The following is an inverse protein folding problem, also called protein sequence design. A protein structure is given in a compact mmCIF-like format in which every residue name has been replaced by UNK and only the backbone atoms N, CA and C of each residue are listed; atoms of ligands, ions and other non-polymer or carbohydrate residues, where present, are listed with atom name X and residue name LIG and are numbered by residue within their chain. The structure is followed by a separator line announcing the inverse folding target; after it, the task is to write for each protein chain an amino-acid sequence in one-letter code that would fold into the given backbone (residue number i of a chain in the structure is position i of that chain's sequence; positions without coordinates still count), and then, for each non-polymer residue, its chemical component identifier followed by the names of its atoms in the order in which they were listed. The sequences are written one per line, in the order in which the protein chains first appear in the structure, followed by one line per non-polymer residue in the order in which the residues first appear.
data_IF_669480545244
#
_entry.id   IF_669480545244
#
_cell.length_a   1.000
_cell.length_b   1.000
_cell.length_c   1.000
_cell.angle_alpha   90.00
_cell.angle_beta   90.00
_cell.angle_gamma   90.00
#
_symmetry.space_group_name_H-M   'P 1'
#
loop_
_entity.id
_entity.type
_entity.pdbx_description
1 polymer ?
#
# COMPACT_ATOMS: atom_id res chain seq x y z
N UNK A 1 10.72 21.01 39.03
CA UNK A 1 9.95 20.84 37.75
C UNK A 1 9.69 19.07 37.50
N UNK A 2 8.58 18.12 37.80
CA UNK A 2 8.85 16.84 37.71
C UNK A 2 8.30 16.27 35.97
N UNK A 3 9.31 16.17 35.95
CA UNK A 3 8.58 15.47 34.30
C UNK A 3 7.77 14.41 34.05
N UNK A 4 6.95 14.24 33.83
CA UNK A 4 5.59 13.54 33.57
C UNK A 4 6.45 12.28 32.37
N UNK A 5 6.78 10.91 33.06
CA UNK A 5 7.78 9.73 31.92
C UNK A 5 6.63 8.72 32.16
N UNK A 6 6.44 8.57 30.96
CA UNK A 6 4.96 7.62 30.82
C UNK A 6 6.20 6.07 29.96
N UNK A 7 6.31 5.52 31.00
CA UNK A 7 6.78 4.11 31.26
C UNK A 7 6.02 2.71 30.36
N UNK A 8 4.69 3.04 30.38
CA UNK A 8 3.66 2.13 30.00
C UNK A 8 3.90 2.38 28.10
N UNK A 9 4.05 1.29 27.33
CA UNK A 9 4.13 1.32 25.78
C UNK A 9 3.40 0.22 25.50
N UNK A 10 1.96 0.64 25.74
CA UNK A 10 0.75 -0.14 24.68
C UNK A 10 1.00 -0.75 23.69
N UNK A 11 0.77 -2.22 23.48
CA UNK A 11 1.71 -3.03 22.11
C UNK A 11 0.33 -3.90 21.16
N UNK A 12 -0.89 -3.52 21.93
CA UNK A 12 -1.75 -4.04 21.74
C UNK A 12 -1.99 -3.97 20.02
N UNK A 13 -2.37 -5.00 19.38
CA UNK A 13 -2.94 -4.94 17.79
C UNK A 13 -4.23 -5.81 17.83
N UNK A 14 -4.80 -4.61 17.20
CA UNK A 14 -6.43 -5.10 16.90
C UNK A 14 -6.29 -5.46 15.48
N UNK A 15 -7.12 -6.54 15.24
CA UNK A 15 -7.10 -7.02 13.79
C UNK A 15 -8.17 -6.37 12.99
N UNK A 16 -8.25 -6.32 11.89
CA UNK A 16 -9.47 -6.00 11.47
C UNK A 16 -10.54 -6.88 11.47
N UNK A 17 -12.18 -6.60 11.58
CA UNK A 17 -12.91 -7.60 11.61
C UNK A 17 -12.82 -8.81 10.25
N UNK A 18 -13.46 -10.23 9.81
CA UNK A 18 -13.13 -11.11 9.07
C UNK A 18 -13.94 -10.63 8.00
N UNK A 19 -14.88 -10.30 8.16
CA UNK A 19 -15.51 -9.51 7.06
C UNK A 19 -15.37 -8.36 5.93
N UNK A 20 -14.49 -7.06 6.77
CA UNK A 20 -13.82 -5.98 6.48
C UNK A 20 -12.58 -7.12 5.41
N UNK A 21 -12.14 -7.98 5.82
CA UNK A 21 -10.87 -8.12 5.45
C UNK A 21 -11.14 -9.43 4.21
N UNK A 22 -11.97 -10.14 4.18
CA UNK A 22 -12.72 -10.36 2.83
C UNK A 22 -13.59 -9.57 1.69
N UNK A 23 -13.32 -8.38 2.32
CA UNK A 23 -13.70 -7.47 1.45
C UNK A 23 -12.79 -6.51 0.43
N UNK A 24 -11.31 -6.67 1.42
CA UNK A 24 -10.06 -5.76 1.10
C UNK A 24 -9.64 -6.03 -0.40
N UNK A 25 -9.62 -4.76 -0.52
CA UNK A 25 -8.70 -4.44 -2.15
C UNK A 25 -7.26 -5.48 -2.06
N UNK A 26 -6.82 -5.30 -0.75
CA UNK A 26 -5.30 -6.32 -0.54
C UNK A 26 -5.98 -7.26 0.22
N UNK A 27 -5.71 -8.88 0.42
CA UNK A 27 -6.16 -9.74 0.98
C UNK A 27 -4.50 -9.93 1.94
N UNK A 28 -4.33 -9.15 2.82
CA UNK A 28 -3.75 -9.26 4.30
C UNK A 28 -2.45 -8.16 4.29
N UNK A 29 -1.26 -8.37 5.08
CA UNK A 29 -0.15 -7.75 5.09
C UNK A 29 0.71 -8.84 3.98
N UNK A 30 0.97 -9.92 3.66
CA UNK A 30 1.56 -10.66 3.22
C UNK A 30 1.86 -10.18 1.74
N UNK A 31 0.49 -10.08 0.80
CA UNK A 31 -0.07 -9.64 -0.16
C UNK A 31 0.34 -8.08 -0.45
N UNK A 32 0.49 -7.54 0.39
CA UNK A 32 0.58 -5.50 0.65
C UNK A 32 2.20 -6.00 0.35
N UNK A 33 3.16 -6.38 1.16
CA UNK A 33 4.56 -6.47 1.65
C UNK A 33 4.92 -7.13 0.11
N UNK A 34 4.32 -7.67 -1.02
CA UNK A 34 4.41 -8.40 -1.76
C UNK A 34 4.18 -7.15 -3.39
N UNK A 35 2.94 -6.30 -2.85
CA UNK A 35 2.71 -5.29 -4.04
C UNK A 35 3.60 -4.17 -3.29
N UNK A 36 4.29 -3.91 -2.20
CA UNK A 36 5.31 -3.23 -2.12
C UNK A 36 7.08 -3.82 -2.56
N UNK A 37 7.33 -4.98 -1.98
CA UNK A 37 8.22 -5.04 -2.78
C UNK A 37 8.59 -4.98 -4.67
N UNK A 38 7.27 -4.74 -4.88
CA UNK A 38 7.16 -5.09 -7.01
C UNK A 38 6.86 -3.65 -6.82
N UNK A 39 6.71 -2.65 -6.48
CA UNK A 39 6.82 -0.92 -6.16
C UNK A 39 8.14 -0.47 -6.12
N UNK A 40 9.21 -1.37 -4.68
CA UNK A 40 10.35 -1.02 -4.45
C UNK A 40 11.46 -1.19 -5.84
N UNK A 41 10.80 -2.64 -6.51
CA UNK A 41 12.05 -3.23 -7.69
C UNK A 41 11.70 -2.42 -9.13
N UNK A 42 10.52 -2.23 -9.33
CA UNK A 42 10.10 -1.37 -10.74
C UNK A 42 9.33 -0.14 -10.36
N UNK A 43 9.12 0.50 -9.77
CA UNK A 43 7.92 1.42 -9.62
C UNK A 43 7.71 2.43 -10.92
N UNK A 44 8.15 2.28 -11.95
CA UNK A 44 7.93 2.90 -12.97
C UNK A 44 6.74 1.89 -14.29
N UNK A 45 7.24 0.33 -14.13
CA UNK A 45 6.78 -0.41 -14.69
C UNK A 45 5.14 -0.90 -13.52
N UNK A 46 5.28 -0.74 -12.00
CA UNK A 46 4.09 -0.86 -11.32
C UNK A 46 3.31 0.11 -11.61
N UNK A 47 3.36 1.30 -11.43
CA UNK A 47 2.49 2.52 -12.00
C UNK A 47 1.72 2.00 -13.29
N UNK A 48 2.93 2.32 -14.43
CA UNK A 48 2.52 2.19 -15.68
C UNK A 48 1.30 1.04 -16.18
N UNK A 49 1.79 -0.34 -15.09
CA UNK A 49 0.75 -1.10 -15.55
C UNK A 49 -0.77 -1.06 -14.33
N UNK A 50 -0.82 -0.25 -13.40
CA UNK A 50 -1.93 -0.18 -12.80
C UNK A 50 -2.35 1.12 -13.38
N UNK A 51 -1.80 2.27 -14.24
CA UNK A 51 -2.89 3.17 -14.79
C UNK A 51 -3.46 2.78 -16.48
N UNK A 52 -2.67 1.40 -16.99
CA UNK A 52 -3.31 0.80 -17.87
C UNK A 52 -4.65 -0.12 -17.61
N UNK A 53 -4.32 -1.01 -16.80
CA UNK A 53 -5.26 -1.28 -16.20
C UNK A 53 -6.72 -0.77 -15.50
N UNK A 54 -6.20 0.18 -14.56
CA UNK A 54 -7.36 0.97 -13.88
C UNK A 54 -8.14 2.82 -14.24
N UNK A 55 -7.59 2.36 -15.63
CA UNK A 55 -8.13 4.04 -16.04
C UNK A 55 -8.57 3.89 -17.27
N UNK A 56 -9.22 4.22 -18.08
CA UNK A 56 -9.90 4.62 -19.63
C UNK A 56 -9.02 5.59 -19.87
N UNK A 57 -7.76 5.37 -20.84
CA UNK A 57 -7.05 6.38 -21.48
C UNK A 57 -8.22 6.44 -22.82
N UNK A 58 -8.07 7.95 -23.33
CA UNK A 58 -8.87 8.01 -24.72
C UNK A 58 -7.25 8.14 -25.47
N UNK A 59 -6.02 8.61 -25.11
CA UNK A 59 -5.09 8.14 -25.81
C UNK A 59 -4.19 7.58 -24.58
N UNK A 60 -3.57 6.53 -25.04
CA UNK A 60 -2.04 5.35 -24.41
C UNK A 60 -1.26 7.04 -23.91
N UNK A 61 -0.49 6.85 -23.17
CA UNK A 61 0.49 7.51 -22.78
C UNK A 61 2.07 6.76 -23.04
N UNK A 62 3.12 7.65 -23.33
CA UNK A 62 4.17 6.33 -24.12
C UNK A 62 5.04 6.85 -23.34
N UNK A 63 5.12 7.76 -22.43
CA UNK A 63 6.25 8.07 -21.11
C UNK A 63 5.42 7.93 -19.51
N UNK A 64 6.21 7.25 -18.75
CA UNK A 64 5.82 6.72 -17.50
C UNK A 64 5.94 7.23 -16.17
N UNK A 65 7.74 7.86 -16.33
CA UNK A 65 7.57 8.90 -15.34
C UNK A 65 8.70 9.83 -16.07
N UNK A 66 8.18 11.54 -16.15
CA UNK A 66 9.36 12.21 -16.34
C UNK A 66 10.15 13.02 -15.05
N UNK A 67 11.94 12.40 -15.50
CA UNK A 67 12.48 12.69 -14.52
C UNK A 67 13.35 14.12 -14.91
#
# INVERSE_FOLDING_TARGET
MAAIESVLHESRIFQPPAELTAQAAIPGMDAYRALVAQAERDYEGFWAKLARETLTWKKPFTKVLDE
#
